data_IF_663745019377
#
_entry.id   IF_663745019377
#
_cell.length_a   1.000
_cell.length_b   1.000
_cell.length_c   1.000
_cell.angle_alpha   90.00
_cell.angle_beta   90.00
_cell.angle_gamma   90.00
#
_symmetry.space_group_name_H-M   'P 1'
#
loop_
_entity.id
_entity.type
_entity.pdbx_description
1 polymer ?
#
# COMPACT_ATOMS: atom_id res chain seq x y z
N UNK A 1 -16.66 9.22 3.19
CA UNK A 1 -16.26 8.40 3.91
C UNK A 1 -16.58 8.33 4.97
N UNK A 2 -16.85 8.14 6.30
CA UNK A 2 -17.04 8.16 7.58
C UNK A 2 -15.45 7.99 8.08
N UNK A 3 -15.19 9.17 8.63
CA UNK A 3 -13.62 9.30 9.47
C UNK A 3 -13.56 8.04 10.27
N UNK A 4 -14.22 7.71 10.92
CA UNK A 4 -14.39 6.47 11.86
C UNK A 4 -14.46 5.09 11.60
N UNK A 5 -14.35 5.20 10.18
CA UNK A 5 -13.50 3.82 9.87
C UNK A 5 -11.97 3.97 9.57
N UNK A 6 -11.38 5.06 9.35
CA UNK A 6 -9.95 4.88 9.24
C UNK A 6 -9.58 5.26 10.93
N UNK A 7 -10.55 5.81 12.04
CA UNK A 7 -10.00 5.95 13.10
C UNK A 7 -9.79 4.50 13.68
N UNK A 8 -10.70 3.79 13.31
CA UNK A 8 -10.81 2.55 13.90
C UNK A 8 -9.55 1.67 13.34
N UNK A 9 -8.63 2.27 12.31
CA UNK A 9 -7.83 1.00 12.19
C UNK A 9 -6.19 1.82 12.41
N UNK A 10 -6.27 2.98 13.05
CA UNK A 10 -5.34 3.84 13.51
C UNK A 10 -5.54 3.37 15.27
N UNK A 11 -6.26 2.83 15.77
CA UNK A 11 -6.62 2.35 17.16
C UNK A 11 -6.13 1.16 16.99
N UNK A 12 -6.80 0.24 15.89
CA UNK A 12 -6.14 -1.53 15.60
C UNK A 12 -4.39 -1.49 15.89
N UNK A 13 -4.11 -0.73 14.71
CA UNK A 13 -2.58 -0.40 14.49
C UNK A 13 -1.79 0.28 15.76
N UNK A 14 -2.16 1.09 16.61
CA UNK A 14 -1.57 1.41 17.82
C UNK A 14 -1.37 -0.04 18.53
N UNK A 15 -2.96 -0.34 19.13
CA UNK A 15 -3.14 -1.33 20.11
C UNK A 15 -1.93 -2.09 19.72
N UNK A 16 -1.55 -2.92 18.31
CA UNK A 16 -1.32 -3.93 17.84
C UNK A 16 0.50 -3.90 17.92
N UNK A 17 0.96 -2.60 17.58
CA UNK A 17 2.44 -2.36 17.96
C UNK A 17 2.30 -2.01 19.46
N UNK A 18 1.56 -1.84 20.47
CA UNK A 18 1.88 -1.76 21.30
C UNK A 18 2.31 -3.22 22.14
N UNK A 19 1.45 -4.34 21.37
CA UNK A 19 1.38 -5.40 21.61
C UNK A 19 2.50 -6.31 21.36
N UNK A 20 3.34 -5.49 19.84
CA UNK A 20 4.08 -6.30 19.42
C UNK A 20 5.42 -5.84 20.47
N UNK A 21 5.53 -5.04 20.93
CA UNK A 21 6.76 -4.10 21.81
C UNK A 21 7.12 -5.83 22.81
N UNK A 22 6.05 -6.41 23.33
CA UNK A 22 6.35 -7.09 24.25
C UNK A 22 6.55 -8.46 23.92
N UNK A 23 5.69 -8.85 22.41
CA UNK A 23 5.68 -10.19 21.99
C UNK A 23 7.14 -10.41 21.26
N UNK A 24 7.22 -9.04 20.70
CA UNK A 24 8.51 -9.45 19.99
C UNK A 24 8.95 -10.39 18.41
N UNK A 25 7.58 -10.92 17.59
CA UNK A 25 7.07 -11.89 16.82
C UNK A 25 7.30 -11.47 15.59
N UNK A 26 7.61 -9.98 15.19
CA UNK A 26 7.73 -9.65 14.05
C UNK A 26 9.21 -9.19 14.20
N UNK A 27 9.23 -9.09 15.47
CA UNK A 27 11.15 -8.33 15.25
C UNK A 27 11.87 -10.01 14.86
N UNK A 28 11.28 -11.06 15.16
CA UNK A 28 12.11 -12.47 15.05
C UNK A 28 11.75 -12.68 13.50
N UNK A 29 11.04 -12.61 13.27
CA UNK A 29 10.50 -12.99 11.51
C UNK A 29 11.27 -11.86 10.93
N UNK A 30 11.36 -10.59 11.35
CA UNK A 30 12.35 -9.66 10.28
C UNK A 30 13.97 -9.92 10.22
N UNK A 31 14.14 -10.99 11.59
CA UNK A 31 15.63 -11.42 11.43
C UNK A 31 15.63 -12.64 10.55
N UNK A 32 14.44 -13.02 10.98
CA UNK A 32 15.08 -14.54 10.06
C UNK A 32 15.24 -14.57 8.67
N UNK A 33 14.18 -13.45 8.18
CA UNK A 33 14.55 -12.96 6.56
C UNK A 33 15.18 -11.58 6.31
N UNK A 34 16.45 -11.45 7.19
CA UNK A 34 16.83 -10.07 6.74
C UNK A 34 18.25 -10.96 5.56
N UNK A 35 18.56 -12.04 5.92
CA UNK A 35 19.68 -12.28 4.90
C UNK A 35 19.25 -12.20 3.24
N UNK A 36 17.80 -12.56 3.05
CA UNK A 36 17.11 -12.53 2.12
C UNK A 36 17.14 -10.94 1.35
N UNK A 37 16.21 -10.21 2.56
CA UNK A 37 15.78 -8.64 2.11
C UNK A 37 17.34 -8.09 1.79
N UNK A 38 18.20 -8.31 2.39
CA UNK A 38 19.55 -7.58 2.53
C UNK A 38 20.17 -7.82 0.93
N UNK A 39 19.56 -8.89 0.11
CA UNK A 39 20.34 -8.94 -1.24
C UNK A 39 19.42 -8.15 -2.22
N UNK A 40 17.81 -7.31 -1.78
CA UNK A 40 17.12 -7.01 -2.63
C UNK A 40 17.30 -5.42 -2.20
N UNK A 41 18.03 -4.79 -1.15
CA UNK A 41 17.76 -3.52 -0.63
C UNK A 41 19.22 -3.46 0.62
N UNK A 42 19.89 -2.27 0.16
CA UNK A 42 21.13 -2.12 1.28
C UNK A 42 20.23 -1.72 2.61
N UNK A 43 20.41 -2.54 3.09
CA UNK A 43 19.87 -2.31 5.15
C UNK A 43 21.65 -2.35 5.79
N UNK A 44 21.46 -0.70 6.58
CA UNK A 44 22.21 -1.01 7.35
C UNK A 44 22.59 -1.70 8.51
N UNK A 45 23.95 -2.29 8.58
CA UNK A 45 24.21 -3.88 9.38
C UNK A 45 23.33 -3.17 11.38
N UNK A 46 22.13 -3.09 11.18
CA UNK A 46 21.59 -2.46 12.20
C UNK A 46 20.92 -3.68 13.13
N UNK A 47 21.03 -4.92 13.73
CA UNK A 47 20.32 -5.70 13.92
C UNK A 47 18.79 -6.13 13.64
N UNK A 48 18.51 -5.95 12.30
CA UNK A 48 17.32 -5.87 11.66
C UNK A 48 16.48 -4.88 12.67
N UNK A 49 16.57 -4.06 13.32
CA UNK A 49 15.97 -2.99 14.21
C UNK A 49 15.30 -1.75 12.57
N UNK A 50 16.45 -1.70 11.77
CA UNK A 50 15.79 -1.07 10.56
C UNK A 50 14.82 -1.52 9.40
N UNK A 51 14.70 -2.35 9.21
CA UNK A 51 13.99 -3.27 8.70
C UNK A 51 12.38 -3.81 9.38
N UNK A 52 12.41 -3.73 10.45
CA UNK A 52 11.56 -3.87 12.47
C UNK A 52 10.64 -2.70 11.88
N UNK A 53 11.95 -1.07 11.78
CA UNK A 53 10.85 0.11 11.76
C UNK A 53 10.18 0.29 10.40
N UNK A 54 10.39 -0.06 9.50
CA UNK A 54 10.30 -0.17 8.35
C UNK A 54 9.00 -0.91 8.04
N UNK A 55 8.62 -2.05 8.39
CA UNK A 55 7.49 -3.19 8.43
C UNK A 55 6.38 -1.76 9.09
N UNK A 56 6.50 -1.63 10.29
CA UNK A 56 5.60 -0.79 11.40
C UNK A 56 4.66 0.39 10.71
N UNK A 57 6.26 1.10 10.13
CA UNK A 57 5.55 2.27 9.61
C UNK A 57 4.91 1.85 8.67
N UNK A 58 5.09 0.69 7.02
CA UNK A 58 4.16 0.19 6.50
C UNK A 58 2.93 0.17 6.45
N UNK A 59 2.61 -0.75 7.60
CA UNK A 59 1.37 -0.67 8.35
C UNK A 59 0.74 0.62 8.86
N UNK A 60 1.90 1.41 9.20
CA UNK A 60 0.93 2.83 10.33
C UNK A 60 0.76 3.78 9.26
N UNK A 61 1.17 3.43 7.57
CA UNK A 61 1.05 4.59 6.56
C UNK A 61 -0.38 4.24 5.57
N UNK A 62 -1.02 2.96 5.98
CA UNK A 62 -2.01 2.81 5.14
C UNK A 62 -3.21 3.95 5.85
N UNK A 63 -3.77 4.58 6.93
CA UNK A 63 -5.04 5.49 7.01
C UNK A 63 -4.89 6.54 6.07
N UNK A 64 -3.46 7.11 6.35
CA UNK A 64 -3.28 8.42 5.78
C UNK A 64 -3.19 8.38 4.58
N UNK A 65 -2.87 7.54 4.07
CA UNK A 65 -2.89 7.12 2.79
C UNK A 65 -3.84 6.96 2.11
N UNK A 66 -4.95 6.31 2.58
CA UNK A 66 -6.55 6.25 1.86
C UNK A 66 -7.21 7.60 2.17
N UNK A 67 -6.38 8.33 3.19
CA UNK A 67 -6.99 9.70 3.80
C UNK A 67 -6.70 10.73 2.72
N UNK A 68 -5.48 10.75 2.33
CA UNK A 68 -5.13 11.51 0.79
C UNK A 68 -5.14 11.53 -0.34
N UNK A 69 -5.68 9.96 -0.81
CA UNK A 69 -6.00 9.91 -1.66
C UNK A 69 -7.79 9.98 -2.08
N UNK A 70 -8.12 10.08 -0.93
CA UNK A 70 -9.68 10.74 -1.07
C UNK A 70 -9.77 12.25 -0.91
N UNK A 71 -8.79 12.87 -0.69
CA UNK A 71 -8.92 14.29 -0.88
C UNK A 71 -8.22 14.67 -1.96
N UNK A 72 -7.24 14.06 -2.89
CA UNK A 72 -6.86 14.56 -3.53
C UNK A 72 -7.42 14.07 -5.01
N UNK A 73 -8.39 12.78 -5.08
CA UNK A 73 -9.11 12.20 -5.66
C UNK A 73 -10.61 13.29 -5.71
N UNK A 74 -11.13 14.21 -4.74
CA UNK A 74 -12.08 14.87 -4.30
C UNK A 74 -11.50 16.19 -5.28
N UNK A 75 -10.51 16.75 -4.59
CA UNK A 75 -10.19 18.23 -5.33
C UNK A 75 -9.76 17.97 -6.74
N UNK A 76 -9.20 17.08 -7.13
CA UNK A 76 -9.25 17.13 -8.86
C UNK A 76 -10.37 16.40 -9.31
N UNK A 77 -11.40 16.17 -8.77
CA UNK A 77 -12.70 15.91 -9.26
C UNK A 77 -12.90 14.51 -10.19
N UNK A 78 -11.89 13.94 -9.74
CA UNK A 78 -11.87 12.46 -10.13
C UNK A 78 -12.60 10.96 -8.92
N UNK A 79 -13.62 11.94 -7.75
CA UNK A 79 -14.12 11.22 -7.42
C UNK A 79 -14.69 9.20 -7.79
N UNK A 80 -15.56 9.93 -8.43
CA UNK A 80 -15.94 8.94 -9.45
C UNK A 80 -15.33 7.55 -9.89
N UNK A 81 -13.90 7.80 -9.84
CA UNK A 81 -12.97 7.01 -10.69
C UNK A 81 -11.92 6.51 -9.73
N UNK A 82 -12.10 6.96 -8.68
CA UNK A 82 -11.43 6.57 -7.39
C UNK A 82 -11.68 6.01 -6.41
N UNK A 83 -13.63 6.11 -6.30
CA UNK A 83 -14.18 5.35 -5.59
C UNK A 83 -14.02 4.07 -5.40
N UNK A 84 -14.21 3.46 -6.41
CA UNK A 84 -14.24 1.69 -6.67
C UNK A 84 -12.72 1.33 -5.96
N UNK A 85 -11.80 1.90 -6.39
CA UNK A 85 -10.69 1.72 -5.54
C UNK A 85 -10.63 1.77 -4.31
N UNK A 86 -11.03 2.73 -3.60
CA UNK A 86 -11.26 2.77 -1.95
C UNK A 86 -12.36 1.94 -1.42
N UNK A 87 -13.06 2.03 -1.74
CA UNK A 87 -13.99 0.94 -1.73
C UNK A 87 -13.57 -0.52 -1.24
N UNK A 88 -12.60 -1.29 -2.61
CA UNK A 88 -12.38 -2.28 -2.39
C UNK A 88 -10.79 -2.19 -1.47
N UNK A 89 -10.22 -1.25 -1.35
CA UNK A 89 -8.84 -0.68 0.09
C UNK A 89 -9.50 -1.13 0.98
N UNK A 90 -10.92 -0.27 1.40
CA UNK A 90 -11.69 -0.76 3.09
C UNK A 90 -12.01 -2.10 2.82
N UNK A 91 -12.70 -2.16 2.05
CA UNK A 91 -12.78 -4.16 2.33
C UNK A 91 -11.68 -4.87 2.96
N UNK A 92 -10.55 -4.63 1.87
CA UNK A 92 -9.35 -5.30 2.72
C UNK A 92 -8.76 -4.58 4.16
N UNK A 93 -9.25 -3.70 4.79
CA UNK A 93 -8.60 -3.20 6.36
C UNK A 93 -9.92 -3.24 6.93
N UNK A 94 -11.19 -4.04 6.75
CA UNK A 94 -12.35 -4.32 7.50
C UNK A 94 -12.26 -5.42 6.94
N UNK A 95 -11.96 -7.09 7.25
CA UNK A 95 -11.96 -8.14 6.90
C UNK A 95 -11.43 -7.94 8.26
N UNK A 96 -12.19 -8.89 9.74
CA UNK A 96 -11.59 -9.11 10.68
C UNK A 96 -10.15 -9.38 10.41
N UNK A 97 -9.37 -9.22 11.33
CA UNK A 97 -8.08 -10.23 11.30
C UNK A 97 -8.56 -11.58 11.87
N UNK A 98 -7.94 -12.43 11.20
CA UNK A 98 -8.25 -13.86 10.42
C UNK A 98 -8.03 -14.20 11.84
N UNK A 99 -9.22 -14.68 12.62
CA UNK A 99 -8.90 -15.25 14.20
C UNK A 99 -8.14 -16.53 13.83
N UNK A 100 -7.35 -17.14 13.22
CA UNK A 100 -5.98 -17.97 12.55
C UNK A 100 -5.03 -17.45 12.51
N UNK A 101 -4.72 -16.30 12.73
CA UNK A 101 -3.72 -15.70 12.76
C UNK A 101 -3.07 -15.99 14.15
N UNK A 102 -2.38 -17.36 14.45
CA UNK A 102 -2.04 -17.71 15.19
C UNK A 102 -0.10 -16.73 15.97
N UNK A 103 0.24 -16.56 14.60
CA UNK A 103 0.97 -15.60 14.42
C UNK A 103 0.97 -13.80 15.44
N UNK A 104 -0.32 -13.90 15.38
CA UNK A 104 -1.14 -12.19 16.32
C UNK A 104 -1.02 -11.26 15.11
N UNK A 105 -1.98 -10.39 15.80
CA UNK A 105 -2.84 -9.02 15.29
C UNK A 105 -1.40 -8.25 14.65
N UNK A 106 -0.61 -8.22 14.49
CA UNK A 106 0.25 -6.92 13.77
C UNK A 106 0.63 -7.72 12.68
N UNK A 107 0.66 -9.31 12.70
CA UNK A 107 0.76 -9.83 10.90
C UNK A 107 -0.23 -9.76 10.54
N UNK A 108 -1.57 -9.97 10.85
CA UNK A 108 -2.91 -9.52 9.92
C UNK A 108 -3.08 -8.10 9.52
N UNK A 109 -2.76 -7.03 10.36
CA UNK A 109 -2.25 -5.78 9.99
C UNK A 109 -1.77 -5.46 8.70
N UNK A 110 -0.49 -6.54 8.77
CA UNK A 110 0.88 -6.40 7.27
C UNK A 110 -0.21 -7.13 6.60
N UNK A 111 -0.63 -8.20 6.48
CA UNK A 111 -0.97 -8.72 5.18
C UNK A 111 -2.56 -7.65 5.13
N UNK A 112 -3.31 -7.23 5.53
CA UNK A 112 -4.34 -5.87 4.85
C UNK A 112 -2.92 -4.49 4.34
N UNK A 113 -2.56 -4.52 5.08
CA UNK A 113 -1.67 -3.56 4.69
C UNK A 113 -0.84 -3.68 3.38
N UNK A 114 -0.61 -4.55 2.94
CA UNK A 114 0.33 -5.24 1.74
C UNK A 114 -0.77 -5.08 0.92
N UNK A 115 -1.99 -6.20 0.70
CA UNK A 115 -3.08 -5.59 -0.08
C UNK A 115 -3.71 -4.37 -0.21
N UNK A 116 -3.63 -3.52 0.69
CA UNK A 116 -3.77 -1.85 0.07
C UNK A 116 -3.16 -1.45 -0.73
N UNK A 117 -1.70 -1.08 -0.56
CA UNK A 117 -0.51 -0.90 -1.43
C UNK A 117 -0.34 -1.71 -2.41
N UNK A 118 -0.25 -3.41 -2.47
CA UNK A 118 -0.31 -3.95 -3.49
C UNK A 118 -1.98 -3.19 -5.09
N UNK A 119 -3.00 -3.03 -4.10
CA UNK A 119 -4.03 -2.93 -5.09
C UNK A 119 -3.70 -1.47 -5.86
N UNK A 120 -3.27 -0.34 -5.02
CA UNK A 120 -2.93 0.79 -5.26
C UNK A 120 -1.53 0.74 -5.68
N UNK A 121 -0.74 0.08 -5.84
CA UNK A 121 0.46 -0.15 -6.90
C UNK A 121 -0.25 -0.52 -8.36
N UNK A 122 -0.97 -1.90 -8.26
CA UNK A 122 -1.56 -2.21 -10.06
C UNK A 122 -2.74 -1.23 -9.93
N UNK A 123 -3.45 -0.49 -9.42
CA UNK A 123 -4.45 0.36 -10.29
C UNK A 123 -3.17 1.34 -11.32
N UNK A 124 -2.29 1.77 -10.24
CA UNK A 124 -1.10 3.13 -10.63
C UNK A 124 -0.53 2.66 -12.04
N UNK A 125 0.05 1.17 -12.17
CA UNK A 125 0.39 1.05 -13.23
C UNK A 125 -0.89 0.55 -14.59
N UNK A 126 -1.60 0.27 -14.03
CA UNK A 126 -2.41 0.11 -14.84
C UNK A 126 -3.27 1.38 -15.62
N UNK A 127 -3.15 2.40 -14.71
CA UNK A 127 -3.82 4.16 -15.29
C UNK A 127 -2.42 4.89 -15.86
N UNK A 128 -0.96 4.40 -15.42
CA UNK A 128 0.13 4.93 -16.19
C UNK A 128 0.09 4.07 -17.72
N UNK A 129 -0.36 3.11 -17.93
CA UNK A 129 -0.32 2.33 -18.99
C UNK A 129 -1.18 2.91 -19.93
N UNK A 130 -2.23 3.54 -19.42
CA UNK A 130 -3.49 4.44 -20.22
C UNK A 130 -3.05 5.65 -20.24
N UNK A 131 -2.96 6.47 -19.67
CA UNK A 131 -2.69 7.96 -19.31
C UNK A 131 -1.33 8.50 -19.82
N UNK A 132 -0.42 7.44 -19.70
CA UNK A 132 1.36 7.95 -19.78
C UNK A 132 2.15 8.72 -18.79
N UNK A 133 0.97 8.47 -17.42
CA UNK A 133 1.70 8.91 -16.14
C UNK A 133 1.27 8.91 -14.96
N UNK A 134 1.86 8.73 -14.10
CA UNK A 134 1.55 8.14 -12.52
C UNK A 134 -0.12 9.14 -11.91
N UNK A 135 -0.68 8.28 -11.37
CA UNK A 135 -2.09 8.67 -10.69
C UNK A 135 -1.33 9.14 -8.81
N UNK A 136 -0.19 8.46 -8.55
CA UNK A 136 0.28 8.49 -7.63
C UNK A 136 2.17 8.27 -7.86
N UNK A 137 2.82 9.44 -7.15
CA UNK A 137 4.51 9.83 -7.34
C UNK A 137 5.37 8.26 -6.88
N UNK A 138 4.61 7.65 -5.51
CA UNK A 138 5.16 7.13 -4.51
C UNK A 138 5.62 5.30 -5.96
N UNK A 139 6.51 5.36 -5.55
CA UNK A 139 7.36 4.01 -6.04
C UNK A 139 7.28 3.36 -4.72
N UNK A 140 6.39 2.19 -4.54
CA UNK A 140 5.55 1.53 -3.91
C UNK A 140 6.21 0.02 -3.98
N UNK A 141 6.99 -0.35 -5.02
CA UNK A 141 7.30 -1.70 -5.73
C UNK A 141 8.20 -2.43 -4.78
N UNK A 142 9.27 -1.57 -4.52
CA UNK A 142 10.92 -2.18 -3.99
C UNK A 142 9.78 -2.04 -2.36
N UNK A 143 9.52 -1.25 -1.80
CA UNK A 143 8.65 -1.54 -0.41
C UNK A 143 7.38 -3.03 -0.14
N UNK A 144 6.56 -3.12 -1.42
CA UNK A 144 5.98 -4.42 -1.44
C UNK A 144 6.62 -5.46 -1.65
N UNK A 145 8.21 -5.22 -2.47
CA UNK A 145 9.02 -6.87 -2.66
C UNK A 145 9.48 -7.18 -1.36
N UNK A 146 9.88 -6.36 -0.70
CA UNK A 146 10.16 -6.14 0.88
C UNK A 146 9.31 -6.71 1.59
N UNK A 147 8.18 -6.46 1.71
CA UNK A 147 6.98 -7.62 2.93
C UNK A 147 6.73 -8.53 1.79
N UNK A 148 6.28 -8.84 0.95
CA UNK A 148 6.43 -9.81 0.28
C UNK A 148 7.37 -11.01 0.56
N UNK A 149 8.48 -10.51 0.76
CA UNK A 149 9.73 -11.53 1.06
C UNK A 149 9.36 -12.40 2.50
N UNK A 150 8.61 -11.17 3.24
CA UNK A 150 8.29 -11.31 4.55
C UNK A 150 6.87 -12.18 5.12
N UNK A 151 6.13 -11.76 3.91
CA UNK A 151 5.12 -12.86 4.13
C UNK A 151 5.45 -14.24 3.47
N UNK A 152 5.51 -15.41 4.49
CA UNK A 152 6.09 -16.55 3.98
C UNK A 152 4.81 -17.41 2.88
N UNK A 153 5.23 -18.15 2.02
CA UNK A 153 4.62 -18.82 0.66
C UNK A 153 3.62 -20.03 1.66
N UNK A 154 2.63 -20.35 1.69
CA UNK A 154 1.74 -19.76 0.37
C UNK A 154 0.87 -19.06 0.27
N UNK A 155 0.89 -18.20 1.57
CA UNK A 155 0.11 -16.64 1.70
C UNK A 155 0.49 -16.20 0.38
N UNK A 156 1.62 -15.36 0.63
CA UNK A 156 1.86 -14.17 0.19
C UNK A 156 1.30 -14.74 -1.81
N UNK A 157 0.98 -15.66 -2.44
CA UNK A 157 0.75 -16.16 -3.67
C UNK A 157 -0.31 -16.43 -3.58
N UNK A 158 -1.39 -16.24 -2.35
CA UNK A 158 -2.54 -15.91 -2.07
C UNK A 158 -2.99 -14.43 -2.01
N UNK A 159 -2.83 -13.94 -1.35
CA UNK A 159 -2.76 -12.48 -1.18
C UNK A 159 -2.52 -11.75 -2.38
N UNK A 160 -1.68 -11.77 -3.20
CA UNK A 160 -1.23 -11.59 -4.68
C UNK A 160 -2.26 -12.14 -5.51
N UNK A 161 -3.01 -12.99 -5.53
CA UNK A 161 -4.29 -13.74 -5.90
C UNK A 161 -5.63 -12.98 -5.97
N UNK A 162 -5.92 -12.74 -4.88
CA UNK A 162 -6.98 -11.51 -4.30
C UNK A 162 -6.77 -10.56 -4.84
N UNK A 163 -5.35 -9.19 -5.03
CA UNK A 163 -5.25 -8.60 -5.21
C UNK A 163 -5.44 -8.30 -6.75
N UNK A 164 -4.99 -9.46 -7.62
CA UNK A 164 -5.11 -9.30 -9.38
C UNK A 164 -6.70 -9.75 -9.32
N UNK A 165 -7.29 -10.21 -8.75
CA UNK A 165 -9.37 -10.24 -9.17
C UNK A 165 -9.70 -9.18 -8.67
N UNK A 166 -9.42 -8.55 -7.28
CA UNK A 166 -10.17 -7.48 -6.80
C UNK A 166 -9.76 -6.31 -7.75
N UNK A 167 -8.52 -5.89 -8.35
CA UNK A 167 -7.96 -5.28 -9.54
C UNK A 167 -9.09 -5.31 -10.84
N UNK A 168 -8.91 -6.51 -11.17
CA UNK A 168 -9.92 -7.04 -12.78
C UNK A 168 -11.80 -6.34 -12.22
N UNK A 169 -11.82 -6.18 -11.10
CA UNK A 169 -13.40 -6.07 -10.54
C UNK A 169 -13.51 -4.29 -10.46
N UNK A 170 -12.46 -3.56 -10.33
CA UNK A 170 -12.14 -2.27 -10.01
C UNK A 170 -12.54 -1.66 -12.03
N UNK A 171 -11.84 -2.53 -12.80
CA UNK A 171 -11.58 -1.93 -14.05
C UNK A 171 -12.53 -2.60 -15.10
N UNK A 172 -13.51 -3.28 -14.63
CA UNK A 172 -14.73 -3.86 -15.36
C UNK A 172 -15.39 -2.80 -16.21
N UNK A 173 -16.28 -3.04 -17.58
CA UNK A 173 -16.16 -1.98 -18.73
C UNK A 173 -16.91 -1.35 -17.99
N UNK A 174 -17.78 -1.45 -17.20
CA UNK A 174 -18.39 -0.33 -16.50
C UNK A 174 -17.91 1.02 -15.32
N UNK A 175 -17.06 0.77 -15.12
CA UNK A 175 -16.41 2.02 -14.91
C UNK A 175 -14.66 2.65 -15.80
N UNK A 176 -15.21 1.94 -17.34
CA UNK A 176 -13.68 2.04 -18.15
C UNK A 176 -13.33 3.68 -17.98
N UNK A 177 -12.14 3.93 -17.41
CA UNK A 177 -11.65 5.15 -17.96
C UNK A 177 -11.84 5.14 -19.72
N UNK A 178 -12.28 4.64 -20.43
CA UNK A 178 -12.51 5.08 -21.54
C UNK A 178 -13.87 5.80 -22.06
N UNK A 179 -14.39 6.17 -20.65
CA UNK A 179 -15.24 7.00 -20.56
C UNK A 179 -15.03 8.47 -21.88
N UNK A 180 -15.73 9.05 -22.30
CA UNK A 180 -15.77 9.78 -22.81
C UNK A 180 -15.53 11.14 -22.36
N UNK A 181 -16.22 11.35 -21.12
CA UNK A 181 -16.11 12.26 -19.87
C UNK A 181 -14.69 12.03 -19.19
N UNK A 182 -13.93 11.11 -19.25
CA UNK A 182 -12.81 10.94 -18.31
C UNK A 182 -11.83 11.26 -19.03
N UNK A 183 -11.70 10.81 -20.41
CA UNK A 183 -10.87 11.21 -22.16
C UNK A 183 -10.85 12.79 -21.94
N UNK A 184 -11.80 13.84 -21.77
CA UNK A 184 -11.94 14.81 -21.88
C UNK A 184 -12.01 15.83 -20.63
N UNK A 185 -11.70 14.97 -19.96
CA UNK A 185 -11.16 15.56 -18.04
C UNK A 185 -9.96 15.84 -18.61
N UNK A 186 -8.69 14.54 -19.10
CA UNK A 186 -7.62 14.39 -19.16
C UNK A 186 -7.12 15.66 -20.09
N UNK A 187 -7.94 15.89 -21.45
CA UNK A 187 -7.76 16.29 -22.73
C UNK A 187 -7.75 17.77 -22.08
N UNK A 188 -8.50 18.22 -21.07
CA UNK A 188 -8.63 19.56 -20.82
C UNK A 188 -7.62 19.94 -19.69
N UNK A 189 -6.88 19.31 -19.12
CA UNK A 189 -6.28 19.87 -17.81
C UNK A 189 -5.13 19.09 -18.28
N UNK A 190 -4.11 19.08 -19.45
CA UNK A 190 -2.65 18.92 -18.89
C UNK A 190 -1.85 19.63 -18.42
N UNK A 191 -1.53 19.50 -17.46
CA UNK A 191 0.07 19.97 -16.85
C UNK A 191 0.23 20.18 -15.37
N UNK A 192 -1.26 20.19 -14.74
CA UNK A 192 -1.06 21.04 -13.28
C UNK A 192 -1.79 20.33 -12.44
N UNK A 193 -2.53 19.79 -12.40
CA UNK A 193 -3.48 18.85 -10.87
C UNK A 193 -3.05 17.94 -10.79
N UNK A 194 -2.22 16.87 -11.63
CA UNK A 194 -1.36 15.59 -11.10
C UNK A 194 0.06 15.79 -10.02
N UNK A 195 0.51 17.10 -10.41
CA UNK A 195 1.52 17.61 -9.87
C UNK A 195 0.73 18.19 -8.15
N UNK A 196 -0.58 18.41 -7.96
CA UNK A 196 -1.20 18.51 -6.69
C UNK A 196 -1.29 17.31 -5.74
N UNK A 197 -2.10 15.92 -6.25
CA UNK A 197 -2.01 15.01 -5.42
C UNK A 197 -0.87 14.39 -5.08
N UNK A 198 0.64 14.95 -6.18
CA UNK A 198 1.75 14.17 -5.83
C UNK A 198 2.65 14.83 -4.47
N UNK A 199 2.37 16.33 -3.75
CA UNK A 199 2.47 16.67 -2.67
C UNK A 199 2.17 16.19 -1.67
N UNK A 200 2.39 15.16 -1.05
CA UNK A 200 3.32 15.50 -0.45
C UNK A 200 3.76 13.59 0.13
N UNK A 201 4.18 13.02 -0.93
CA UNK A 201 4.57 11.30 -0.30
C UNK A 201 5.74 10.83 -0.90
N UNK A 202 6.80 11.03 0.20
CA UNK A 202 8.56 10.57 -0.41
C UNK A 202 8.12 9.05 0.14
N UNK A 203 9.05 8.29 -1.04
CA UNK A 203 9.07 6.95 -1.16
C UNK A 203 9.60 5.98 0.14
N UNK A 204 8.73 5.23 0.92
CA UNK A 204 9.09 4.85 2.03
C UNK A 204 10.15 4.13 2.54
N UNK A 205 11.09 3.28 1.55
CA UNK A 205 12.54 2.91 1.41
C UNK A 205 13.49 3.83 1.48
N UNK A 206 12.97 5.03 0.13
CA UNK A 206 14.25 6.43 0.73
C UNK A 206 14.14 6.82 1.79
N UNK A 207 12.75 7.00 2.23
CA UNK A 207 12.75 8.17 3.50
C UNK A 207 13.81 7.58 4.62
N UNK A 208 13.80 6.23 4.39
CA UNK A 208 14.70 4.99 5.36
C UNK A 208 15.55 4.92 5.24
N UNK A 209 16.51 5.45 4.01
CA UNK A 209 17.78 5.62 3.60
C UNK A 209 17.71 4.16 3.01
N UNK A 210 16.94 3.12 2.57
CA UNK A 210 17.01 1.96 2.09
C UNK A 210 16.48 1.97 0.54
N UNK A 211 18.33 2.13 -0.17
CA UNK A 211 18.10 2.03 -1.43
C UNK A 211 18.15 0.88 -2.45
N UNK A 212 17.45 0.60 -3.29
CA UNK A 212 17.85 -0.80 -4.35
C UNK A 212 19.13 -0.26 -4.89
N UNK A 213 20.20 -1.39 -4.69
CA UNK A 213 21.74 -1.36 -5.55
C UNK A 213 20.91 -2.12 -7.01
N UNK A 214 20.12 -2.75 -7.47
CA UNK A 214 19.95 -3.39 -8.50
C UNK A 214 18.94 -2.18 -9.24
N UNK A 215 18.04 -0.95 -8.98
CA UNK A 215 17.50 -0.21 -9.86
C UNK A 215 18.16 1.25 -9.83
N UNK A 216 19.73 1.06 -10.02
CA UNK A 216 20.64 2.42 -10.53
C UNK A 216 20.56 2.30 -11.91
#
# INVERSE_FOLDING_TARGET
MREDNLDALVHSIQAATAAEQQQQRLRTQVLFHQADISRLVDIADDDGDTLYRFVLRYISEVPVMLLNLQHAAMEAGLWRYVKPVMDVALAFVQQEPEQQSSKGQIFALLHQAYLVHRLLEEVNDTYIHRVGQPMVPKDMALANVIIHTLIEEPLASTLERLVEHSVQQVFSPQIAYQDPDFCAYLSRKESNNLIQIAQPWPCLSAQMGMSSPILN
#
